data_IF_629066945084
#
_entry.id   IF_629066945084
#
_cell.length_a   1.000
_cell.length_b   1.000
_cell.length_c   1.000
_cell.angle_alpha   90.00
_cell.angle_beta   90.00
_cell.angle_gamma   90.00
#
_symmetry.space_group_name_H-M   'P 1'
#
loop_
_entity.id
_entity.type
_entity.pdbx_description
1 polymer ?
#
# COMPACT_ATOMS: atom_id res chain seq x y z
N UNK A 1 -7.82 -18.87 -4.07
CA UNK A 1 -7.15 -17.60 -4.69
C UNK A 1 -8.07 -17.35 -5.84
N UNK A 2 -8.48 -17.87 -7.13
CA UNK A 2 -8.60 -17.45 -8.35
C UNK A 2 -10.44 -16.76 -7.66
N UNK A 3 -10.94 -17.32 -7.16
CA UNK A 3 -12.06 -16.73 -6.96
C UNK A 3 -12.74 -15.73 -5.65
N UNK A 4 -11.49 -15.77 -4.97
CA UNK A 4 -11.18 -14.53 -3.68
C UNK A 4 -11.08 -13.20 -4.46
N UNK A 5 -10.03 -13.56 -5.43
CA UNK A 5 -9.46 -12.32 -6.37
C UNK A 5 -10.96 -11.76 -7.12
N UNK A 6 -11.36 -12.81 -7.85
CA UNK A 6 -12.66 -12.38 -8.64
C UNK A 6 -13.72 -12.02 -7.82
N UNK A 7 -13.99 -11.76 -6.03
CA UNK A 7 -15.19 -11.39 -5.68
C UNK A 7 -14.94 -10.31 -5.07
N UNK A 8 -13.00 -10.06 -4.73
CA UNK A 8 -12.85 -9.00 -4.51
C UNK A 8 -12.80 -7.84 -5.40
N UNK A 9 -12.56 -7.96 -6.45
CA UNK A 9 -12.10 -7.41 -7.67
C UNK A 9 -13.97 -6.72 -8.16
N UNK A 10 -15.07 -7.50 -7.87
CA UNK A 10 -16.20 -7.42 -8.47
C UNK A 10 -16.40 -6.01 -7.25
N UNK A 11 -15.94 -6.13 -6.09
CA UNK A 11 -16.67 -5.54 -4.80
C UNK A 11 -15.41 -3.97 -5.17
N UNK A 12 -14.33 -3.93 -6.44
CA UNK A 12 -13.78 -2.76 -5.92
C UNK A 12 -12.41 -2.71 -5.65
N UNK A 13 -12.12 -3.88 -4.84
CA UNK A 13 -10.78 -4.29 -4.13
C UNK A 13 -9.75 -4.90 -4.87
N UNK A 14 -8.69 -4.02 -5.41
CA UNK A 14 -7.81 -4.62 -6.08
C UNK A 14 -6.64 -5.42 -5.05
N UNK A 15 -6.47 -6.52 -4.82
CA UNK A 15 -5.72 -7.60 -4.49
C UNK A 15 -4.35 -7.25 -4.59
N UNK A 16 -3.64 -6.50 -4.24
CA UNK A 16 -1.65 -6.22 -3.86
C UNK A 16 -0.96 -7.32 -3.16
N UNK A 17 -0.75 -8.39 -4.71
CA UNK A 17 0.21 -9.47 -4.08
C UNK A 17 1.07 -10.25 -5.15
N UNK A 18 2.00 -11.03 -4.66
CA UNK A 18 2.50 -11.19 -5.92
C UNK A 18 2.14 -12.86 -6.24
N UNK A 19 2.21 -13.02 -7.74
CA UNK A 19 1.78 -13.78 -8.46
C UNK A 19 2.96 -15.64 -7.56
N UNK A 20 2.27 -16.42 -7.28
CA UNK A 20 2.21 -18.06 -6.65
C UNK A 20 2.75 -19.03 -7.83
N UNK A 21 3.49 -19.96 -7.82
CA UNK A 21 3.03 -21.02 -8.26
C UNK A 21 1.59 -21.71 -7.94
N UNK A 22 1.16 -21.71 -9.25
CA UNK A 22 -0.19 -22.48 -9.36
C UNK A 22 -1.04 -21.44 -9.90
N UNK A 23 -0.92 -20.15 -9.30
CA UNK A 23 -1.70 -18.96 -9.75
C UNK A 23 -1.49 -18.51 -11.33
N UNK A 24 -2.44 -18.37 -12.30
CA UNK A 24 -2.61 -17.83 -13.62
C UNK A 24 -2.17 -16.22 -13.43
N UNK A 25 -1.09 -15.93 -14.43
CA UNK A 25 -0.98 -14.45 -14.31
C UNK A 25 -1.50 -13.97 -15.00
N UNK A 26 -1.70 -12.26 -14.23
CA UNK A 26 -2.74 -11.71 -14.02
C UNK A 26 -1.49 -9.88 -15.24
N UNK A 27 -2.59 -9.57 -15.83
CA UNK A 27 -1.87 -8.03 -16.07
C UNK A 27 -1.71 -7.04 -14.72
N UNK A 28 -0.56 -6.67 -14.39
CA UNK A 28 -0.79 -5.84 -13.19
C UNK A 28 0.47 -4.89 -14.22
N UNK A 29 0.41 -3.76 -13.26
CA UNK A 29 0.91 -3.01 -13.50
C UNK A 29 2.34 -2.65 -13.03
N UNK A 30 3.60 -1.87 -14.12
CA UNK A 30 4.53 -1.89 -14.08
C UNK A 30 4.61 -1.29 -12.74
N UNK A 31 4.24 -0.40 -12.17
CA UNK A 31 4.22 0.64 -10.67
C UNK A 31 4.09 -0.46 -9.48
N UNK A 32 2.71 -1.03 -9.77
CA UNK A 32 2.39 -2.31 -8.70
C UNK A 32 3.40 -3.23 -8.62
N UNK A 33 4.66 -3.75 -9.52
CA UNK A 33 4.96 -4.57 -9.68
C UNK A 33 6.31 -3.95 -9.33
N UNK A 34 6.83 -3.03 -9.19
CA UNK A 34 7.82 -2.32 -8.28
C UNK A 34 7.66 -1.80 -7.17
N UNK A 35 6.30 -1.61 -6.70
CA UNK A 35 5.71 -1.26 -5.49
C UNK A 35 6.18 -2.98 -4.64
N UNK A 36 5.20 -3.69 -4.96
CA UNK A 36 6.00 -4.77 -4.95
C UNK A 36 7.37 -6.02 -4.55
N UNK A 37 8.21 -5.25 -5.47
CA UNK A 37 9.43 -5.44 -5.34
C UNK A 37 10.14 -4.91 -4.13
N UNK A 38 9.85 -3.58 -3.83
CA UNK A 38 10.47 -2.76 -2.81
C UNK A 38 9.07 -2.78 -1.60
N UNK A 39 8.58 -3.84 -1.57
CA UNK A 39 7.23 -4.08 -0.13
C UNK A 39 7.82 -3.31 1.12
N UNK A 40 9.42 -4.23 1.04
CA UNK A 40 9.83 -3.46 2.63
C UNK A 40 9.58 -2.02 3.12
N UNK A 41 9.55 -1.18 1.87
CA UNK A 41 9.33 0.37 2.38
C UNK A 41 8.10 0.67 2.46
N UNK A 42 7.03 -0.07 2.22
CA UNK A 42 5.37 -0.12 2.38
C UNK A 42 5.87 -0.50 3.70
N UNK A 43 6.24 -1.82 4.21
CA UNK A 43 6.29 -2.52 5.64
C UNK A 43 7.11 -1.58 6.77
N UNK A 44 7.76 -0.79 6.18
CA UNK A 44 8.45 0.94 6.98
C UNK A 44 7.84 1.83 7.66
N UNK A 45 7.05 2.09 6.44
CA UNK A 45 5.88 2.96 6.78
C UNK A 45 4.64 2.76 7.64
N UNK A 46 4.10 1.61 7.42
CA UNK A 46 3.02 0.92 8.38
C UNK A 46 3.71 0.41 10.01
N UNK A 47 5.09 0.17 9.83
CA UNK A 47 5.75 0.51 11.21
C UNK A 47 6.00 1.45 11.98
N UNK A 48 6.73 2.47 10.94
CA UNK A 48 6.24 4.22 11.36
C UNK A 48 5.12 4.94 11.88
N UNK A 49 3.62 4.40 11.43
CA UNK A 49 2.66 5.07 11.48
C UNK A 49 1.90 3.90 13.14
N UNK A 50 2.41 2.67 13.11
CA UNK A 50 2.08 1.67 14.22
C UNK A 50 3.05 2.49 15.23
N UNK A 51 3.81 2.28 15.33
CA UNK A 51 4.83 2.44 16.65
C UNK A 51 5.30 3.76 16.79
N UNK A 52 5.28 4.93 15.71
CA UNK A 52 6.12 6.11 16.22
C UNK A 52 4.06 6.95 16.33
N UNK A 53 3.71 6.96 15.19
CA UNK A 53 2.16 7.38 15.48
C UNK A 53 1.24 7.36 15.75
N UNK A 54 1.09 5.96 16.53
CA UNK A 54 0.57 4.74 17.22
C UNK A 54 -1.03 5.14 17.13
N UNK A 55 -0.94 4.86 15.54
CA UNK A 55 -2.46 4.40 15.34
C UNK A 55 -3.01 3.70 15.30
N UNK A 56 -2.63 2.29 15.80
CA UNK A 56 -3.10 1.11 16.55
C UNK A 56 -3.67 1.77 17.46
N UNK A 57 -4.52 2.26 18.04
CA UNK A 57 -4.75 2.61 19.00
C UNK A 57 -5.79 1.39 20.46
N UNK A 58 -5.07 0.74 20.92
CA UNK A 58 -6.37 -0.34 21.42
C UNK A 58 -7.57 -0.20 22.18
N UNK A 59 -7.90 1.14 22.26
CA UNK A 59 -9.55 1.65 23.15
C UNK A 59 -9.77 2.65 22.17
N UNK A 60 -10.28 2.47 21.85
CA UNK A 60 -11.51 3.27 20.59
C UNK A 60 -12.69 3.41 21.60
N UNK A 61 -13.29 4.09 22.33
CA UNK A 61 -14.85 4.26 22.99
C UNK A 61 -15.80 4.47 22.11
N UNK A 62 -15.08 5.27 20.97
CA UNK A 62 -16.39 5.14 19.85
C UNK A 62 -15.75 5.26 18.18
N UNK A 63 -16.73 5.26 17.35
CA UNK A 63 -15.72 5.08 15.88
C UNK A 63 -15.18 6.45 15.69
N UNK A 64 -16.14 8.18 16.02
CA UNK A 64 -15.48 9.08 15.59
C UNK A 64 -14.26 9.26 16.75
N UNK A 65 -13.79 8.42 17.88
CA UNK A 65 -12.76 8.55 18.26
C UNK A 65 -11.19 8.29 17.40
N UNK A 66 -11.80 6.64 16.78
CA UNK A 66 -11.26 6.05 15.58
C UNK A 66 -10.75 7.32 14.80
N UNK A 67 -12.19 7.33 14.44
CA UNK A 67 -11.20 8.48 12.36
C UNK A 67 -10.33 9.39 13.34
N UNK A 68 -10.50 10.34 14.18
CA UNK A 68 -9.88 11.60 15.19
C UNK A 68 -8.37 11.04 15.39
N UNK A 69 -7.97 9.88 16.00
CA UNK A 69 -6.58 9.45 16.10
C UNK A 69 -6.21 9.04 14.26
N UNK A 70 -6.91 8.46 14.02
CA UNK A 70 -6.54 8.35 12.46
C UNK A 70 -5.89 9.12 11.58
N UNK A 71 -6.87 10.03 11.73
CA UNK A 71 -6.69 11.36 11.02
C UNK A 71 -5.32 12.41 11.84
N UNK A 72 -4.72 11.91 12.91
CA UNK A 72 -4.49 12.50 13.73
C UNK A 72 -2.95 12.01 13.28
N UNK A 73 -2.29 10.78 13.32
CA UNK A 73 -1.70 9.89 13.00
C UNK A 73 -1.46 10.11 11.68
N UNK A 74 -1.86 10.46 10.82
CA UNK A 74 -1.70 10.77 9.65
C UNK A 74 -0.56 12.17 9.57
N UNK A 75 -1.69 12.95 10.11
CA UNK A 75 -1.46 13.71 10.64
C UNK A 75 0.14 14.55 10.65
N UNK A 76 0.63 13.71 11.92
CA UNK A 76 1.92 13.40 12.63
C UNK A 76 2.60 12.86 11.91
N UNK A 77 2.58 11.95 11.02
CA UNK A 77 3.78 11.59 9.91
C UNK A 77 4.06 12.36 8.89
N UNK A 78 3.03 13.29 8.54
CA UNK A 78 3.24 14.06 7.51
C UNK A 78 4.68 15.32 7.63
N UNK A 79 4.52 15.63 9.15
CA UNK A 79 5.50 16.02 9.92
C UNK A 79 7.09 15.67 10.15
N UNK A 80 7.50 14.28 9.88
CA UNK A 80 8.19 13.28 10.13
C UNK A 80 9.47 13.89 9.31
N UNK A 81 10.76 14.04 9.77
CA UNK A 81 11.66 14.53 8.87
C UNK A 81 12.57 13.53 7.86
N UNK A 82 12.31 12.35 8.29
CA UNK A 82 12.67 11.25 7.23
C UNK A 82 11.23 10.60 6.89
N UNK A 83 11.44 10.54 5.51
CA UNK A 83 10.36 9.57 4.77
C UNK A 83 10.54 8.94 3.88
N UNK A 84 10.39 7.68 4.05
CA UNK A 84 11.53 6.71 3.20
C UNK A 84 10.34 6.38 1.64
N UNK A 85 11.65 7.02 0.46
CA UNK A 85 11.13 6.75 -0.48
C UNK A 85 11.86 5.97 -1.24
N UNK A 86 10.93 5.27 -2.57
CA UNK A 86 11.52 4.58 -3.59
C UNK A 86 12.40 6.08 -4.40
N UNK A 87 13.74 6.16 -4.80
CA UNK A 87 14.07 6.59 -5.74
C UNK A 87 13.70 5.90 -7.17
N UNK A 88 13.03 6.31 -8.15
CA UNK A 88 12.70 6.17 -9.16
C UNK A 88 12.88 7.13 -10.58
N UNK A 89 13.71 6.64 -11.31
CA UNK A 89 14.00 7.57 -12.13
C UNK A 89 12.90 6.61 -13.32
N UNK A 90 12.14 7.37 -13.99
CA UNK A 90 11.20 7.13 -15.04
C UNK A 90 11.93 7.83 -16.41
N UNK A 91 12.23 6.62 -16.75
CA UNK A 91 13.52 6.99 -17.97
C UNK A 91 11.99 7.04 -19.45
N UNK A 92 11.53 8.15 -19.49
CA UNK A 92 10.68 8.39 -21.24
C UNK A 92 11.34 8.05 -22.00
N UNK A 93 11.51 7.02 -22.33
CA UNK A 93 12.16 6.44 -23.65
C UNK A 93 11.39 6.46 -24.96
N UNK A 94 10.03 7.09 -25.27
CA UNK A 94 9.27 7.23 -25.69
C UNK A 94 8.64 5.98 -26.20
N UNK A 95 8.95 5.11 -26.16
CA UNK A 95 8.02 3.65 -26.17
C UNK A 95 6.60 3.77 -26.09
N UNK A 96 6.44 3.40 -26.80
CA UNK A 96 4.73 3.03 -27.27
C UNK A 96 4.62 1.68 -25.80
N UNK A 97 4.16 2.02 -24.73
CA UNK A 97 3.53 0.56 -23.64
C UNK A 97 1.85 0.64 -24.35
N UNK A 98 1.95 -0.63 -25.35
CA UNK A 98 1.35 -1.24 -25.78
C UNK A 98 0.23 -1.97 -24.40
N UNK A 99 -0.80 -1.52 -23.56
CA UNK A 99 -1.59 -2.37 -23.05
C UNK A 99 -3.03 -3.18 -23.62
#
# INVERSE_FOLDING_TARGET
>A
GKALFESLFVDGIQLFTKVKNNMKNSLMSIADKICLRKRALIETVNDELKNIAQIEHSRHRSFNNFIANALSAIAAYCFFEKKPAIDLEFINDGQLSLF
#
